data_IF_221372208264
#
_entry.id   IF_221372208264
#
_cell.length_a   1.000
_cell.length_b   1.000
_cell.length_c   1.000
_cell.angle_alpha   90.00
_cell.angle_beta   90.00
_cell.angle_gamma   90.00
#
_symmetry.space_group_name_H-M   'P 1'
#
loop_
_entity.id
_entity.type
_entity.pdbx_description
1 polymer ?
#
# COMPACT_ATOMS: atom_id res chain seq x y z
N UNK A 1 4.66 2.35 8.16
CA UNK A 1 4.67 1.31 7.79
C UNK A 1 3.19 1.30 8.04
N UNK A 2 2.28 0.06 6.98
CA UNK A 2 1.42 0.01 7.73
C UNK A 2 1.25 -1.87 7.86
N UNK A 3 0.25 -2.37 9.07
CA UNK A 3 0.31 -3.33 9.41
C UNK A 3 -1.42 -3.40 9.75
N UNK A 4 -2.17 -4.92 10.26
CA UNK A 4 -3.05 -5.14 10.70
C UNK A 4 -3.12 -4.80 12.09
N UNK A 5 -2.14 -5.65 12.57
CA UNK A 5 -1.80 -5.97 14.34
C UNK A 5 -1.09 -4.46 14.55
N UNK A 6 -1.96 -3.58 15.38
CA UNK A 6 -1.54 -2.63 15.99
C UNK A 6 0.04 -2.95 16.93
N UNK A 7 0.26 -3.70 17.86
CA UNK A 7 1.52 -4.52 17.88
C UNK A 7 2.27 -5.01 17.13
N UNK A 8 2.18 -5.65 15.90
CA UNK A 8 3.06 -6.59 15.28
C UNK A 8 3.89 -5.01 14.46
N UNK A 9 2.90 -4.18 14.09
CA UNK A 9 3.38 -2.79 13.30
C UNK A 9 4.41 -1.56 13.96
N UNK A 10 3.65 -1.50 15.22
CA UNK A 10 4.47 -1.02 16.22
C UNK A 10 5.86 -1.51 16.34
N UNK A 11 6.31 -2.61 16.94
CA UNK A 11 7.07 -3.26 16.93
C UNK A 11 8.08 -2.94 15.84
N UNK A 12 7.53 -3.43 14.06
CA UNK A 12 8.36 -3.57 13.56
C UNK A 12 8.64 -1.95 13.10
N UNK A 13 7.68 -1.16 13.62
CA UNK A 13 8.18 0.41 12.77
C UNK A 13 9.67 0.81 14.15
N UNK A 14 9.15 0.52 14.97
CA UNK A 14 10.59 0.36 16.46
C UNK A 14 11.69 -0.02 15.90
N UNK A 15 11.92 -1.27 15.09
CA UNK A 15 12.96 -2.20 15.25
C UNK A 15 14.02 -1.43 14.21
N UNK A 16 13.01 -0.95 12.90
CA UNK A 16 13.20 -0.71 11.28
C UNK A 16 13.88 0.75 11.39
N UNK A 17 12.74 1.51 12.47
CA UNK A 17 13.25 3.02 12.04
C UNK A 17 12.55 4.02 11.63
N UNK A 18 10.99 3.57 11.52
CA UNK A 18 10.06 4.04 10.64
C UNK A 18 9.41 5.14 11.18
N UNK A 19 9.27 6.25 10.77
CA UNK A 19 8.96 7.32 11.82
C UNK A 19 7.44 7.44 12.20
N UNK A 20 6.58 6.14 11.59
CA UNK A 20 5.49 6.04 12.34
C UNK A 20 4.89 4.84 12.01
N UNK A 21 3.32 4.31 12.30
CA UNK A 21 2.95 2.83 11.68
C UNK A 21 1.76 3.68 11.19
N UNK A 22 0.89 2.71 10.63
CA UNK A 22 -0.69 2.63 10.45
C UNK A 22 -1.78 1.36 10.58
N UNK A 23 -2.44 1.33 11.15
CA UNK A 23 -3.23 -0.27 11.30
C UNK A 23 -4.53 0.41 9.44
N UNK A 24 -4.89 1.09 8.91
CA UNK A 24 -5.13 1.44 8.08
C UNK A 24 -4.71 1.97 6.84
N UNK A 25 -4.31 1.57 5.74
CA UNK A 25 -3.77 1.92 4.71
C UNK A 25 -4.32 3.23 3.89
N UNK A 26 -5.71 3.30 4.30
CA UNK A 26 -6.55 4.67 3.84
C UNK A 26 -5.90 5.33 4.80
N UNK A 27 -5.92 5.69 5.49
CA UNK A 27 -4.93 6.59 6.29
C UNK A 27 -3.61 7.21 6.19
N UNK A 28 -3.30 5.80 6.30
CA UNK A 28 -1.92 5.88 5.43
C UNK A 28 -1.40 7.24 3.88
N UNK A 29 -2.45 6.64 3.29
CA UNK A 29 -2.54 7.50 1.75
C UNK A 29 -3.08 9.01 1.71
N UNK A 30 -3.69 9.32 3.01
CA UNK A 30 -4.07 10.48 3.50
C UNK A 30 -2.98 11.59 4.03
N UNK A 31 -1.95 10.78 3.95
CA UNK A 31 -0.88 11.63 4.98
C UNK A 31 0.29 12.51 3.73
N UNK A 32 0.32 13.74 3.73
CA UNK A 32 0.98 14.32 2.83
C UNK A 32 2.74 13.73 2.15
N UNK A 33 3.15 13.38 3.59
CA UNK A 33 4.59 12.52 3.92
C UNK A 33 4.86 11.70 2.89
N UNK A 34 3.68 10.83 2.58
CA UNK A 34 3.61 9.46 1.76
C UNK A 34 4.06 10.10 0.54
N UNK A 35 4.76 9.35 -0.53
CA UNK A 35 5.07 9.57 -1.95
C UNK A 35 5.28 8.38 -2.86
N UNK A 36 4.83 7.11 -1.77
CA UNK A 36 5.38 6.00 -2.73
C UNK A 36 4.87 5.49 -1.71
N UNK A 37 3.85 4.07 -2.41
CA UNK A 37 2.74 3.08 -1.55
C UNK A 37 3.84 1.79 -2.28
N UNK A 38 4.44 1.24 -1.14
CA UNK A 38 5.15 0.12 -1.40
C UNK A 38 4.28 -1.44 -1.14
N UNK A 39 3.23 -1.69 -1.82
CA UNK A 39 2.64 -3.16 -1.61
C UNK A 39 3.11 -4.36 -1.00
N UNK A 40 3.22 -4.91 -0.17
CA UNK A 40 3.79 -5.93 -0.04
C UNK A 40 2.42 -6.88 0.83
N UNK A 41 1.15 -6.78 0.68
CA UNK A 41 -0.22 -6.79 1.02
C UNK A 41 -0.14 -8.50 0.64
N UNK A 42 -1.29 -9.06 1.31
CA UNK A 42 -1.43 -10.69 0.73
C UNK A 42 -2.14 -10.61 -0.84
N UNK A 43 -2.27 -11.01 -1.77
CA UNK A 43 -2.45 -11.05 -3.49
C UNK A 43 -4.14 -10.13 -3.71
N UNK A 44 -4.79 -10.57 -2.89
CA UNK A 44 -6.29 -10.10 -2.30
C UNK A 44 -6.27 -8.67 -2.26
N UNK A 45 -5.34 -8.03 -1.83
CA UNK A 45 -5.18 -6.58 -0.97
C UNK A 45 -4.33 -6.05 -1.89
N UNK A 46 -3.80 -6.74 -3.31
CA UNK A 46 -3.17 -5.73 -3.77
C UNK A 46 -3.46 -4.94 -5.32
N UNK A 47 -5.06 -4.53 -5.28
CA UNK A 47 -5.70 -4.47 -6.86
C UNK A 47 -6.19 -2.36 -5.52
N UNK A 48 -6.89 -2.70 -4.81
CA UNK A 48 -7.48 -1.28 -4.28
C UNK A 48 -6.69 -0.46 -3.50
N UNK A 49 -5.66 -0.78 -3.01
CA UNK A 49 -4.90 0.01 -2.31
C UNK A 49 -4.09 0.93 -3.63
N UNK A 50 -3.47 -0.22 -4.02
CA UNK A 50 -2.67 0.29 -5.32
C UNK A 50 -3.63 1.20 -6.53
N UNK A 51 -4.78 0.83 -6.77
CA UNK A 51 -5.61 1.86 -7.54
C UNK A 51 -5.82 3.27 -6.75
N UNK A 52 -6.25 3.56 -5.74
CA UNK A 52 -6.00 4.02 -4.42
C UNK A 52 -4.75 5.57 -4.56
N UNK A 53 -3.69 4.76 -4.21
CA UNK A 53 -2.47 5.73 -4.02
C UNK A 53 -2.23 6.15 -5.65
N UNK A 54 -2.01 5.27 -6.70
CA UNK A 54 -2.26 5.84 -8.06
C UNK A 54 -3.33 6.99 -8.51
N UNK A 55 -4.49 6.93 -8.09
CA UNK A 55 -5.32 7.41 -7.97
C UNK A 55 -5.20 9.28 -7.33
N UNK A 56 -4.24 9.10 -5.99
CA UNK A 56 -4.31 10.18 -5.13
C UNK A 56 -2.94 10.83 -5.89
N UNK A 57 -2.29 10.14 -7.29
CA UNK A 57 -1.16 10.89 -7.28
C UNK A 57 0.11 10.45 -6.43
N UNK A 58 -0.04 9.24 -6.15
CA UNK A 58 0.98 8.60 -5.13
C UNK A 58 2.02 7.85 -5.74
N UNK A 59 2.80 7.44 -6.25
CA UNK A 59 3.52 6.77 -7.10
C UNK A 59 3.40 4.66 -5.97
N UNK A 60 3.13 4.15 -6.74
CA UNK A 60 2.97 2.26 -6.86
C UNK A 60 4.56 1.35 -7.26
N UNK A 61 4.64 0.85 -5.63
CA UNK A 61 5.40 -0.38 -6.05
C UNK A 61 4.60 -1.88 -5.79
N UNK A 62 4.08 -2.72 -6.53
CA UNK A 62 3.39 -3.65 -5.97
C UNK A 62 4.36 -5.11 -6.11
N UNK A 63 4.41 -5.46 -5.08
CA UNK A 63 4.86 -6.88 -5.04
C UNK A 63 4.18 -8.02 -6.03
N UNK A 64 5.25 -9.13 -6.29
CA UNK A 64 4.52 -10.12 -7.08
C UNK A 64 3.69 -10.99 -6.14
N UNK A 65 2.51 -11.31 -6.99
CA UNK A 65 1.86 -11.26 -8.00
C UNK A 65 0.95 -9.77 -8.46
N UNK A 66 1.14 -9.14 -9.39
CA UNK A 66 0.67 -7.64 -9.58
C UNK A 66 -0.78 -7.68 -9.33
N UNK A 67 -1.67 -8.76 -9.24
CA UNK A 67 -3.18 -8.94 -9.12
C UNK A 67 -3.33 -10.56 -8.75
N UNK A 68 -4.55 -10.88 -8.64
CA UNK A 68 -5.03 -12.17 -8.57
C UNK A 68 -5.58 -12.65 -10.24
N UNK A 69 -5.86 -11.54 -10.67
CA UNK A 69 -6.66 -11.96 -12.26
C UNK A 69 -6.11 -10.61 -12.93
N UNK A 70 -6.41 -11.26 -14.75
CA UNK A 70 -6.00 -9.82 -15.63
C UNK A 70 -6.43 -8.52 -15.82
N UNK A 71 -7.92 -8.84 -14.87
CA UNK A 71 -9.19 -7.70 -15.32
C UNK A 71 -8.42 -6.88 -13.92
N UNK A 72 -8.35 -7.26 -12.99
CA UNK A 72 -7.78 -6.33 -11.25
C UNK A 72 -6.45 -5.99 -11.87
N UNK A 73 -5.03 -6.50 -12.62
CA UNK A 73 -3.92 -5.92 -12.97
C UNK A 73 -4.22 -4.41 -13.99
N UNK A 74 -5.29 -5.03 -14.94
CA UNK A 74 -5.51 -4.08 -15.91
C UNK A 74 -5.92 -2.65 -15.32
N UNK A 75 -7.11 -3.01 -14.16
CA UNK A 75 -7.31 -1.43 -13.44
C UNK A 75 -6.65 -0.97 -12.68
N UNK A 76 -5.77 -1.50 -12.10
CA UNK A 76 -4.42 -1.14 -11.81
C UNK A 76 -3.42 -0.23 -12.90
N UNK A 77 -3.30 -0.81 -13.48
CA UNK A 77 -2.47 0.11 -14.62
C UNK A 77 -2.71 1.03 -14.95
N UNK A 78 -4.47 1.30 -15.96
CA UNK A 78 -5.11 2.11 -15.88
C UNK A 78 -5.17 3.04 -15.40
N UNK A 79 -5.21 3.30 -13.58
CA UNK A 79 -5.16 4.07 -12.82
C UNK A 79 -3.80 4.59 -12.26
N UNK A 80 -2.84 3.91 -13.51
CA UNK A 80 -1.25 4.30 -12.89
C UNK A 80 -0.93 5.56 -14.34
N UNK A 81 -1.63 5.43 -15.31
CA UNK A 81 -1.64 6.45 -16.55
C UNK A 81 -2.15 7.87 -16.56
#
# INVERSE_FOLDING_TARGET
>A
ICGRSEENVAQAAGRFSYAGYYTDWRQMLSDDRIQLLDNNGPNDVHAEPCIAAAEAGIHVLCEKPMARTAEEAKGMWEAAE
#
